data_IF_794660594234
#
_entry.id   IF_794660594234
#
_cell.length_a   1.000
_cell.length_b   1.000
_cell.length_c   1.000
_cell.angle_alpha   90.00
_cell.angle_beta   90.00
_cell.angle_gamma   90.00
#
_symmetry.space_group_name_H-M   'P 1'
#
loop_
_entity.id
_entity.type
_entity.pdbx_description
1 polymer ?
#
# COMPACT_ATOMS: atom_id res chain seq x y z
N UNK A 1 28.34 9.17 -10.41
CA UNK A 1 27.30 8.05 -10.71
C UNK A 1 26.48 8.62 -11.89
N UNK A 2 26.03 8.07 -13.06
CA UNK A 2 25.48 8.15 -14.26
C UNK A 2 24.12 7.52 -13.98
N UNK A 3 23.42 7.81 -14.18
CA UNK A 3 21.93 7.11 -13.72
C UNK A 3 21.51 7.82 -15.01
N UNK A 4 20.93 6.32 -16.24
CA UNK A 4 20.38 6.38 -17.40
C UNK A 4 18.85 7.14 -17.06
N UNK A 5 19.14 7.98 -18.05
CA UNK A 5 17.49 9.40 -18.18
C UNK A 5 17.27 10.20 -17.05
N UNK A 6 18.42 10.21 -15.97
CA UNK A 6 17.96 11.14 -14.84
C UNK A 6 18.97 12.27 -15.12
N UNK A 7 17.82 13.39 -15.56
CA UNK A 7 17.95 14.70 -15.91
C UNK A 7 18.89 15.21 -14.70
N UNK A 8 19.69 16.04 -14.88
CA UNK A 8 20.85 16.55 -13.59
C UNK A 8 20.75 18.13 -14.29
N UNK A 9 20.55 19.13 -12.88
CA UNK A 9 20.58 20.71 -12.84
C UNK A 9 21.79 21.36 -12.11
N UNK A 10 22.79 22.40 -12.40
CA UNK A 10 24.00 23.00 -11.85
C UNK A 10 22.87 23.44 -11.26
N UNK A 11 23.11 23.53 -9.95
CA UNK A 11 22.68 24.27 -8.97
C UNK A 11 22.95 25.43 -7.27
N UNK A 12 22.93 25.87 -7.05
CA UNK A 12 23.71 26.98 -6.22
C UNK A 12 24.13 25.80 -4.88
N UNK A 13 25.49 25.66 -4.74
CA UNK A 13 26.21 24.96 -3.91
C UNK A 13 25.73 25.19 -2.65
N UNK A 14 26.39 26.62 -1.98
CA UNK A 14 25.20 26.82 -0.25
C UNK A 14 23.73 27.24 -0.04
N UNK A 15 23.06 27.61 -1.17
CA UNK A 15 21.57 27.25 -1.26
C UNK A 15 21.09 25.95 -1.15
N UNK A 16 21.53 24.79 -1.39
CA UNK A 16 21.07 23.58 -1.26
C UNK A 16 22.03 22.75 -0.19
N UNK A 17 22.89 22.77 0.06
CA UNK A 17 23.72 22.01 1.21
C UNK A 17 22.67 21.58 2.27
N UNK A 18 22.23 23.13 2.68
CA UNK A 18 21.12 22.27 3.96
C UNK A 18 20.34 21.63 4.12
N UNK A 19 19.84 21.32 2.14
CA UNK A 19 18.66 19.89 2.12
C UNK A 19 19.88 18.29 2.04
N UNK A 20 21.26 18.77 0.99
CA UNK A 20 21.74 17.77 1.62
C UNK A 20 22.04 17.28 2.87
N UNK A 21 22.34 18.42 3.60
CA UNK A 21 23.20 17.80 5.27
C UNK A 21 21.59 16.96 5.90
N UNK A 22 20.69 17.98 5.78
CA UNK A 22 19.65 17.68 6.30
C UNK A 22 19.05 15.94 5.50
N UNK A 23 19.28 15.51 5.11
CA UNK A 23 18.94 14.07 4.03
C UNK A 23 20.17 13.01 5.09
N UNK A 24 21.49 13.50 4.96
CA UNK A 24 22.51 12.72 4.96
C UNK A 24 22.54 12.44 6.59
N UNK A 25 22.79 13.37 7.22
CA UNK A 25 22.44 13.66 8.85
C UNK A 25 21.04 13.07 9.53
N UNK A 26 19.79 13.12 8.80
CA UNK A 26 19.37 12.19 9.08
C UNK A 26 18.84 10.62 8.84
N UNK A 27 19.94 10.23 8.19
CA UNK A 27 20.30 8.74 7.19
C UNK A 27 20.87 8.53 8.45
N UNK A 28 22.62 8.89 8.95
CA UNK A 28 23.16 8.65 9.75
C UNK A 28 22.86 8.59 11.33
N UNK A 29 21.71 9.64 11.67
CA UNK A 29 21.53 9.06 12.98
C UNK A 29 20.77 7.95 13.05
N UNK A 30 19.67 7.90 12.11
CA UNK A 30 18.98 6.61 11.90
C UNK A 30 20.17 5.01 11.78
N UNK A 31 21.31 5.21 11.58
CA UNK A 31 22.00 4.32 11.93
C UNK A 31 22.87 3.77 10.57
N UNK A 32 22.17 4.73 9.52
CA UNK A 32 22.50 3.93 8.31
C UNK A 32 24.22 3.86 7.75
N UNK A 33 24.95 3.73 6.82
CA UNK A 33 26.34 4.00 6.58
C UNK A 33 25.66 4.73 4.91
N UNK A 34 26.39 5.79 4.58
CA UNK A 34 26.04 6.36 3.30
C UNK A 34 27.37 5.57 2.29
N UNK A 35 26.72 5.00 1.36
CA UNK A 35 27.85 4.46 0.57
C UNK A 35 27.80 5.44 -1.12
N UNK A 36 27.36 6.21 -0.87
CA UNK A 36 27.64 7.35 -2.39
C UNK A 36 26.28 8.83 -1.67
N UNK A 37 27.14 9.93 -2.16
CA UNK A 37 26.18 11.31 -2.22
C UNK A 37 26.49 11.92 -3.39
N UNK A 38 25.53 12.77 -3.59
CA UNK A 38 25.45 13.71 -4.88
C UNK A 38 26.27 15.17 -3.94
N UNK A 39 27.10 15.49 -5.18
CA UNK A 39 27.61 16.81 -4.44
C UNK A 39 26.27 18.09 -4.36
N UNK A 40 26.14 19.18 -3.60
CA UNK A 40 25.45 19.76 -3.10
C UNK A 40 24.83 20.58 -4.52
N UNK A 41 26.12 21.15 -5.21
CA UNK A 41 25.79 22.18 -6.68
C UNK A 41 24.94 21.29 -7.77
N UNK A 42 24.83 19.50 -7.72
CA UNK A 42 24.05 19.25 -8.54
C UNK A 42 22.66 18.61 -7.92
N UNK A 43 21.77 18.71 -8.70
CA UNK A 43 20.31 18.17 -8.26
C UNK A 43 20.14 17.46 -9.46
N UNK A 44 18.39 16.32 -8.97
CA UNK A 44 18.49 16.17 -7.77
C UNK A 44 19.20 15.44 -7.43
N UNK A 45 19.48 15.27 -6.13
CA UNK A 45 20.26 14.51 -5.26
C UNK A 45 19.95 12.79 -5.29
N UNK A 46 21.03 12.69 -5.38
CA UNK A 46 21.65 11.03 -5.20
C UNK A 46 22.64 10.51 -4.10
N UNK A 47 21.26 9.97 -3.30
CA UNK A 47 22.21 9.15 -1.49
C UNK A 47 21.90 7.58 -2.22
N UNK A 48 22.84 7.09 -1.53
CA UNK A 48 23.17 5.35 -1.94
C UNK A 48 23.43 5.68 -0.38
N UNK A 49 22.76 4.39 0.31
CA UNK A 49 23.25 4.05 1.63
C UNK A 49 22.88 2.69 2.10
N UNK A 50 23.39 2.30 2.83
CA UNK A 50 22.98 0.40 3.80
C UNK A 50 22.32 1.02 4.98
N UNK A 51 21.25 0.30 5.15
CA UNK A 51 20.73 0.50 6.43
C UNK A 51 21.35 -0.59 7.61
N UNK A 52 20.87 -0.19 8.92
CA UNK A 52 21.60 -1.29 10.11
C UNK A 52 21.16 -2.69 9.72
N UNK A 53 20.27 -2.96 8.93
CA UNK A 53 19.77 -4.42 8.49
C UNK A 53 20.62 -4.64 7.60
N UNK A 54 21.86 -3.60 6.88
CA UNK A 54 22.15 -4.63 5.90
C UNK A 54 21.32 -4.05 4.32
N UNK A 55 20.69 -3.37 4.28
CA UNK A 55 19.46 -2.96 3.05
C UNK A 55 20.14 -2.13 2.52
N UNK A 56 20.13 -2.32 1.15
CA UNK A 56 21.08 -0.90 0.19
C UNK A 56 19.61 -0.63 -0.37
N UNK A 57 19.43 0.77 0.00
CA UNK A 57 19.21 1.68 -0.56
C UNK A 57 19.44 3.00 -1.44
N UNK A 58 18.83 3.03 -2.52
CA UNK A 58 19.16 4.24 -3.43
C UNK A 58 18.01 4.77 -3.82
N UNK A 59 18.02 6.49 -2.96
CA UNK A 59 17.27 7.37 -3.62
C UNK A 59 17.24 8.53 -4.09
N UNK A 60 16.76 8.62 -5.19
CA UNK A 60 16.79 10.08 -6.12
C UNK A 60 16.00 11.40 -5.64
N UNK A 61 16.21 12.32 -5.17
CA UNK A 61 15.45 13.30 -3.80
C UNK A 61 15.93 14.39 -4.89
N UNK A 62 14.55 14.99 -5.17
CA UNK A 62 13.77 16.07 -5.88
C UNK A 62 13.38 17.06 -4.34
N UNK A 63 14.50 17.58 -3.90
CA UNK A 63 13.99 18.77 -2.59
C UNK A 63 14.70 20.19 -2.97
N UNK A 64 13.15 20.56 -2.02
CA UNK A 64 13.46 22.20 -2.20
C UNK A 64 13.25 23.09 -0.93
N UNK A 65 13.86 24.09 -0.66
CA UNK A 65 13.58 24.92 0.74
C UNK A 65 12.13 25.01 1.02
N UNK A 66 11.38 24.14 1.79
CA UNK A 66 10.15 24.63 2.51
C UNK A 66 10.36 25.69 3.27
N UNK A 67 9.38 26.85 3.45
CA UNK A 67 9.45 28.41 3.83
C UNK A 67 8.20 28.54 4.16
N UNK A 68 8.36 29.70 5.49
CA UNK A 68 6.83 30.25 5.54
C UNK A 68 6.89 31.25 4.97
N UNK A 69 6.87 32.15 4.53
CA UNK A 69 6.64 33.75 3.53
C UNK A 69 5.59 34.29 3.75
N UNK A 70 5.84 35.24 4.64
CA UNK A 70 4.14 36.01 4.77
C UNK A 70 3.95 36.72 3.89
N UNK A 71 2.70 37.01 3.18
CA UNK A 71 2.53 37.26 2.04
C UNK A 71 1.28 37.94 2.16
N UNK A 72 0.85 39.21 1.43
CA UNK A 72 -0.17 39.87 2.28
C UNK A 72 -1.62 39.56 1.63
N UNK A 73 -1.40 38.17 0.34
CA UNK A 73 -2.76 37.53 -0.30
C UNK A 73 -2.95 36.26 0.38
N UNK A 74 -2.13 35.51 1.20
CA UNK A 74 -1.79 34.25 1.37
C UNK A 74 -2.64 34.38 3.02
N UNK A 75 -3.12 32.94 3.35
CA UNK A 75 -3.75 33.12 4.57
C UNK A 75 -1.96 33.00 5.65
N UNK A 76 -2.43 33.60 6.86
CA UNK A 76 -0.89 33.35 7.56
C UNK A 76 -0.33 32.07 8.03
N UNK A 77 -1.25 31.08 8.03
CA UNK A 77 -0.76 29.71 8.65
C UNK A 77 -0.24 28.82 6.94
N UNK A 78 -0.26 29.17 5.88
CA UNK A 78 0.46 28.94 4.67
C UNK A 78 1.88 28.63 4.99
N UNK A 79 2.22 27.74 4.39
CA UNK A 79 3.61 27.40 4.15
C UNK A 79 3.62 26.51 2.67
N UNK A 80 5.02 26.92 2.25
CA UNK A 80 5.29 25.75 0.81
C UNK A 80 6.41 25.56 0.70
N UNK A 81 6.74 24.66 -0.16
CA UNK A 81 7.95 24.86 -1.05
C UNK A 81 7.54 25.24 -2.48
N UNK A 82 8.74 25.97 -3.27
CA UNK A 82 9.17 26.01 -5.06
C UNK A 82 9.48 24.82 -5.68
N UNK A 83 9.18 24.32 -6.25
CA UNK A 83 9.17 23.22 -7.14
C UNK A 83 10.05 24.14 -8.72
N UNK A 84 11.49 24.04 -8.57
CA UNK A 84 12.74 24.86 -9.07
C UNK A 84 13.71 24.38 -9.27
N UNK A 85 14.30 24.26 -10.13
CA UNK A 85 15.76 23.97 -10.41
C UNK A 85 16.47 25.38 -11.36
N UNK A 86 16.89 26.12 -11.28
CA UNK A 86 17.55 27.83 -11.89
C UNK A 86 16.89 28.25 -12.16
N UNK A 87 16.77 29.48 -13.15
CA UNK A 87 15.77 30.01 -13.83
C UNK A 87 15.08 29.82 -14.90
N UNK A 88 14.07 30.97 -14.99
CA UNK A 88 12.91 30.81 -16.01
C UNK A 88 13.43 30.33 -17.34
N UNK A 89 14.41 31.00 -17.31
CA UNK A 89 14.96 31.56 -19.07
C UNK A 89 15.34 29.98 -19.39
N UNK A 90 15.71 29.02 -18.20
CA UNK A 90 15.89 27.43 -18.70
C UNK A 90 15.16 26.47 -18.92
N UNK A 91 13.82 27.10 -19.00
CA UNK A 91 12.87 26.24 -19.06
C UNK A 91 12.15 26.99 -20.24
N UNK A 92 11.76 26.37 -21.47
CA UNK A 92 11.55 26.95 -22.98
C UNK A 92 9.85 26.27 -22.88
N UNK A 93 9.05 27.22 -23.43
CA UNK A 93 7.50 27.58 -23.71
C UNK A 93 6.46 26.57 -22.75
N UNK A 94 6.92 25.02 -22.80
CA UNK A 94 6.11 23.62 -22.01
C UNK A 94 6.19 23.96 -20.52
N UNK A 95 7.19 24.22 -20.10
CA UNK A 95 7.39 23.98 -18.47
C UNK A 95 7.39 22.69 -17.48
N UNK A 96 7.18 21.78 -18.56
CA UNK A 96 6.66 20.07 -18.07
C UNK A 96 8.22 19.19 -17.92
N UNK A 97 8.39 18.82 -16.49
CA UNK A 97 9.39 17.68 -16.39
C UNK A 97 8.55 16.70 -15.47
N UNK A 98 9.42 15.63 -16.22
CA UNK A 98 9.42 14.31 -16.06
C UNK A 98 10.43 14.01 -14.73
N UNK A 99 9.94 13.96 -13.67
CA UNK A 99 10.58 13.08 -12.61
C UNK A 99 10.95 11.71 -12.85
N UNK A 100 12.25 11.31 -12.53
CA UNK A 100 12.60 10.39 -13.30
C UNK A 100 12.30 9.36 -12.20
N UNK A 101 11.70 8.14 -12.83
CA UNK A 101 11.14 6.72 -11.74
C UNK A 101 12.22 6.15 -12.65
N UNK A 102 12.46 5.00 -11.17
CA UNK A 102 13.30 4.08 -11.68
C UNK A 102 12.68 3.01 -12.06
N UNK A 103 12.67 2.12 -13.55
CA UNK A 103 12.62 1.16 -14.07
C UNK A 103 12.42 -0.01 -13.19
N UNK A 104 13.36 -0.16 -12.78
CA UNK A 104 14.31 -1.10 -12.19
C UNK A 104 13.77 -1.53 -10.32
N UNK A 105 13.72 -0.20 -9.93
CA UNK A 105 12.86 -0.37 -8.71
C UNK A 105 14.12 -0.65 -7.66
N UNK A 106 15.53 -0.30 -7.82
CA UNK A 106 16.50 0.05 -6.38
C UNK A 106 16.79 1.46 -6.25
N UNK A 107 15.93 1.76 -6.85
CA UNK A 107 15.94 3.82 -6.75
C UNK A 107 14.97 4.41 -5.98
N UNK A 108 14.42 4.99 -4.82
CA UNK A 108 13.40 5.66 -4.69
C UNK A 108 13.20 7.10 -4.93
N UNK A 109 12.18 7.29 -5.31
CA UNK A 109 12.27 8.56 -6.27
C UNK A 109 11.35 9.59 -5.27
N UNK A 110 12.18 10.92 -4.83
CA UNK A 110 11.39 11.68 -3.29
C UNK A 110 11.14 12.92 -4.37
N UNK A 111 9.99 13.41 -3.98
CA UNK A 111 9.64 14.98 -3.93
C UNK A 111 9.54 15.32 -2.39
N UNK A 112 10.44 16.04 -2.36
CA UNK A 112 10.33 16.97 -0.65
C UNK A 112 10.46 18.14 -0.98
N UNK A 113 9.64 19.09 0.21
CA UNK A 113 10.08 20.33 1.05
C UNK A 113 10.89 19.69 2.42
N UNK A 114 11.91 20.46 2.31
CA UNK A 114 12.17 20.43 3.63
C UNK A 114 12.42 21.48 4.39
N UNK A 115 12.45 21.73 5.83
CA UNK A 115 12.20 22.84 6.74
C UNK A 115 13.65 22.29 7.35
N UNK A 116 15.02 22.89 6.83
CA UNK A 116 16.40 22.50 7.53
C UNK A 116 16.25 23.12 8.95
N UNK A 117 15.65 24.36 9.57
CA UNK A 117 15.50 24.84 10.49
C UNK A 117 15.15 24.64 11.67
N UNK A 118 13.37 24.01 11.23
CA UNK A 118 12.45 23.60 12.11
C UNK A 118 12.80 21.90 12.20
N UNK A 119 13.68 21.34 10.91
CA UNK A 119 14.15 19.75 11.63
C UNK A 119 12.48 19.33 11.01
N UNK A 120 11.98 19.38 9.75
CA UNK A 120 11.28 18.50 9.01
C UNK A 120 11.56 18.56 7.73
N UNK A 121 10.69 17.89 6.89
CA UNK A 121 10.14 17.49 5.41
C UNK A 121 9.03 17.09 5.36
N UNK A 122 8.56 17.41 4.15
CA UNK A 122 7.05 17.12 3.39
C UNK A 122 6.93 16.63 2.11
N UNK A 123 6.77 15.18 2.13
CA UNK A 123 7.26 14.72 0.41
C UNK A 123 5.70 15.02 0.11
N UNK A 124 6.08 15.25 -1.65
CA UNK A 124 4.41 14.81 -2.21
C UNK A 124 4.69 13.51 -2.94
N UNK A 125 4.03 13.15 -3.30
CA UNK A 125 4.22 11.77 -4.03
C UNK A 125 4.75 12.52 -5.62
N UNK A 126 5.57 11.48 -6.27
CA UNK A 126 6.53 12.38 -7.29
C UNK A 126 5.75 11.33 -8.26
N UNK A 127 4.95 10.07 -8.30
CA UNK A 127 4.28 9.46 -9.63
C UNK A 127 2.91 10.42 -10.20
N UNK A 128 2.19 11.30 -9.02
CA UNK A 128 1.34 12.33 -8.98
C UNK A 128 2.22 13.40 -9.88
N UNK A 129 2.75 13.73 -9.60
CA UNK A 129 3.82 14.74 -9.66
C UNK A 129 4.70 14.78 -10.78
N UNK A 130 4.34 13.65 -11.63
CA UNK A 130 4.91 13.28 -13.31
C UNK A 130 4.45 13.16 -14.34
N UNK A 131 4.09 14.27 -15.25
CA UNK A 131 4.85 15.49 -15.44
C UNK A 131 4.18 16.44 -14.60
N UNK A 132 5.51 17.23 -13.99
CA UNK A 132 5.17 18.16 -13.39
C UNK A 132 5.45 19.66 -13.85
N UNK A 133 5.12 20.61 -13.54
CA UNK A 133 5.45 22.10 -13.81
C UNK A 133 6.69 22.40 -12.84
N UNK A 134 7.41 22.88 -12.97
CA UNK A 134 8.37 23.80 -12.62
C UNK A 134 7.74 25.75 -12.38
N UNK A 135 7.95 26.23 -11.30
CA UNK A 135 7.84 27.40 -11.15
C UNK A 135 6.65 27.30 -10.06
N UNK A 136 6.10 25.92 -9.93
CA UNK A 136 4.30 25.83 -9.17
C UNK A 136 5.13 25.75 -7.75
N UNK A 137 4.50 26.30 -6.80
CA UNK A 137 4.15 26.18 -5.14
C UNK A 137 3.45 24.56 -4.46
N UNK A 138 4.23 24.10 -3.73
CA UNK A 138 3.20 23.26 -3.12
C UNK A 138 3.29 23.83 -1.88
N UNK A 139 2.04 23.60 -1.26
CA UNK A 139 1.64 24.73 -0.25
C UNK A 139 0.82 23.49 0.73
N UNK A 140 1.54 23.68 2.33
CA UNK A 140 0.56 23.37 3.19
C UNK A 140 0.72 24.06 4.82
N UNK A 141 -0.05 23.87 5.63
CA UNK A 141 -0.84 24.36 6.74
C UNK A 141 0.33 24.47 8.07
N UNK A 142 0.27 25.41 8.72
CA UNK A 142 1.03 25.86 9.70
C UNK A 142 0.73 24.30 10.79
N UNK A 143 -0.30 24.15 11.06
CA UNK A 143 -0.63 23.08 11.96
C UNK A 143 -0.04 21.72 11.68
N UNK A 144 0.09 21.63 9.99
CA UNK A 144 0.57 20.21 9.67
C UNK A 144 2.18 20.11 9.92
N UNK A 145 3.17 21.39 10.15
CA UNK A 145 4.36 21.02 10.15
C UNK A 145 4.22 21.12 12.40
N UNK A 146 3.02 21.50 13.12
CA UNK A 146 3.07 21.03 14.13
C UNK A 146 2.89 19.57 14.61
N UNK A 147 2.10 18.95 14.35
CA UNK A 147 1.05 17.89 13.76
C UNK A 147 2.92 16.93 13.44
N UNK A 148 3.72 16.96 12.28
CA UNK A 148 5.25 16.29 12.49
C UNK A 148 6.18 16.51 13.33
N UNK A 149 5.97 17.91 13.87
CA UNK A 149 7.18 18.05 15.10
C UNK A 149 6.50 17.51 16.11
N UNK A 150 5.26 17.23 16.97
CA UNK A 150 5.46 16.63 18.13
C UNK A 150 5.08 15.00 17.46
N UNK A 151 4.69 14.37 16.64
CA UNK A 151 4.24 12.85 16.83
C UNK A 151 6.01 12.43 15.62
N UNK A 152 6.49 13.53 14.94
CA UNK A 152 7.55 13.18 14.14
C UNK A 152 7.45 12.60 12.66
N UNK A 153 5.89 11.79 12.49
CA UNK A 153 5.35 12.07 11.44
C UNK A 153 3.90 12.62 11.64
N UNK A 154 3.82 13.02 10.18
CA UNK A 154 2.46 13.21 9.77
C UNK A 154 2.01 12.48 8.64
N UNK A 155 0.56 12.68 7.78
CA UNK A 155 -0.21 12.04 6.81
C UNK A 155 -1.80 12.64 6.72
N UNK A 156 -1.46 13.73 5.47
CA UNK A 156 -3.00 13.86 5.58
C UNK A 156 -3.75 14.10 3.94
N UNK A 157 -4.44 14.68 3.43
CA UNK A 157 -4.97 14.86 2.57
C UNK A 157 -4.56 16.39 2.17
N UNK A 158 -4.59 16.57 0.86
CA UNK A 158 -4.62 18.06 0.21
C UNK A 158 -5.52 17.91 -0.89
N UNK A 159 -6.37 18.91 -1.09
CA UNK A 159 -7.46 19.40 -2.30
C UNK A 159 -6.33 20.04 -3.33
N UNK A 160 -6.49 19.91 -5.02
CA UNK A 160 -5.63 20.21 -5.59
C UNK A 160 -6.56 21.25 -6.03
N UNK A 161 -5.73 22.74 -6.12
CA UNK A 161 -6.92 23.83 -6.34
C UNK A 161 -7.16 23.80 -8.24
N UNK A 162 -6.77 22.97 -8.56
CA UNK A 162 -6.45 23.05 -10.43
C UNK A 162 -6.60 21.46 -10.73
N UNK A 163 -7.48 20.82 -11.14
CA UNK A 163 -8.09 19.18 -11.86
C UNK A 163 -7.46 19.34 -12.93
N UNK A 164 -6.63 18.75 -13.45
CA UNK A 164 -6.60 18.28 -14.76
C UNK A 164 -7.83 16.56 -14.61
N UNK A 165 -8.68 17.29 -16.37
CA UNK A 165 -9.38 16.31 -16.22
C UNK A 165 -9.99 15.00 -15.83
N UNK A 166 -8.55 14.26 -15.85
CA UNK A 166 -8.74 12.85 -15.41
C UNK A 166 -7.58 12.27 -14.13
N UNK A 167 -6.92 13.31 -13.38
CA UNK A 167 -6.47 13.36 -12.33
C UNK A 167 -7.42 13.73 -10.60
N UNK A 168 -6.79 12.93 -9.64
CA UNK A 168 -7.55 12.79 -8.14
C UNK A 168 -7.74 14.21 -7.79
N UNK A 169 -8.88 14.58 -7.34
CA UNK A 169 -8.89 16.05 -6.77
C UNK A 169 -8.40 16.08 -5.64
N UNK A 170 -8.06 15.34 -4.53
CA UNK A 170 -6.99 15.12 -3.92
C UNK A 170 -5.74 14.43 -3.57
N UNK A 171 -4.40 14.98 -2.92
CA UNK A 171 -3.33 14.42 -3.16
C UNK A 171 -2.89 13.94 -1.61
N UNK A 172 -2.31 13.12 -1.25
CA UNK A 172 -1.66 12.62 0.27
C UNK A 172 0.02 13.19 -0.01
N UNK A 173 0.00 14.23 1.42
CA UNK A 173 1.29 14.64 1.60
C UNK A 173 1.52 13.68 3.18
N UNK A 174 2.69 13.67 3.01
CA UNK A 174 3.60 12.92 4.08
C UNK A 174 4.57 13.87 4.71
N UNK A 175 4.48 13.75 5.41
CA UNK A 175 6.02 14.78 6.51
C UNK A 175 6.42 14.00 7.84
N UNK A 176 7.69 13.89 8.15
CA UNK A 176 8.44 13.48 8.84
C UNK A 176 9.56 14.57 9.39
N UNK A 177 9.81 14.15 10.53
CA UNK A 177 11.42 14.85 11.11
C UNK A 177 12.70 14.15 11.21
N UNK A 178 13.72 14.54 11.49
CA UNK A 178 14.60 14.24 11.04
C UNK A 178 14.98 12.38 11.57
N UNK A 179 14.68 12.10 12.67
CA UNK A 179 14.20 10.73 13.11
C UNK A 179 13.63 10.11 12.18
N UNK A 180 12.45 10.42 11.85
CA UNK A 180 11.69 9.56 10.46
C UNK A 180 12.23 9.68 8.96
N UNK A 181 12.85 10.55 8.92
CA UNK A 181 13.50 10.69 7.91
C UNK A 181 13.85 8.97 6.52
N UNK A 182 14.24 7.92 7.15
CA UNK A 182 14.59 6.50 6.68
C UNK A 182 13.14 6.19 6.63
N UNK A 183 12.28 6.68 7.55
CA UNK A 183 10.52 5.89 7.52
C UNK A 183 10.22 6.37 6.31
N UNK A 184 10.53 7.87 5.81
CA UNK A 184 9.70 8.64 4.90
C UNK A 184 10.45 7.91 3.59
N UNK A 185 11.69 7.52 3.42
CA UNK A 185 12.27 6.68 2.21
C UNK A 185 11.41 5.58 1.98
N UNK A 186 11.59 4.53 2.77
CA UNK A 186 10.45 3.43 2.97
C UNK A 186 9.05 3.81 2.54
N UNK A 187 8.53 5.06 2.83
CA UNK A 187 6.96 4.70 2.44
C UNK A 187 6.87 5.20 0.95
N UNK A 188 7.96 6.13 0.79
CA UNK A 188 7.95 6.46 -0.71
C UNK A 188 8.29 5.45 -1.49
N UNK A 189 8.83 4.37 -0.94
CA UNK A 189 9.35 3.22 -1.90
C UNK A 189 8.02 2.10 -1.92
N UNK A 190 7.36 2.32 -0.96
CA UNK A 190 5.79 1.77 -0.97
C UNK A 190 4.56 1.96 -1.00
N UNK A 191 4.86 3.60 -1.30
CA UNK A 191 3.75 3.94 -1.85
C UNK A 191 3.48 4.30 -3.04
N UNK A 192 4.51 3.80 -3.92
CA UNK A 192 5.05 4.02 -5.37
C UNK A 192 3.72 3.35 -6.41
N UNK A 193 3.21 4.32 -7.00
CA UNK A 193 2.38 3.55 -8.15
C UNK A 193 0.73 3.39 -7.12
N UNK A 194 0.54 4.10 -6.30
CA UNK A 194 -0.50 4.15 -5.45
C UNK A 194 -1.31 4.99 -4.96
N UNK A 195 -2.96 4.74 -5.86
CA UNK A 195 -3.58 6.00 -5.58
C UNK A 195 -3.64 6.77 -4.02
N UNK A 196 -3.67 8.21 -4.35
CA UNK A 196 -3.97 9.02 -3.28
C UNK A 196 -4.45 8.63 -1.88
N UNK A 197 -5.71 7.72 -1.38
CA UNK A 197 -6.49 7.04 -0.93
C UNK A 197 -5.38 5.79 0.24
N UNK A 198 -5.04 5.08 -0.99
CA UNK A 198 -3.85 3.96 -0.60
C UNK A 198 -2.80 4.32 -0.07
N UNK A 199 -2.36 5.42 -0.63
CA UNK A 199 -1.06 6.20 0.11
C UNK A 199 -1.36 6.86 1.75
N UNK A 200 -2.79 7.18 1.63
CA UNK A 200 -2.94 7.93 3.31
C UNK A 200 -3.21 6.73 3.83
N UNK A 201 -3.51 6.16 3.45
CA UNK A 201 -3.67 4.66 4.33
C UNK A 201 -2.50 3.84 5.08
N UNK A 202 -1.69 4.15 3.67
CA UNK A 202 -0.17 3.35 3.91
C UNK A 202 0.22 4.13 5.25
N UNK A 203 0.57 5.59 4.76
CA UNK A 203 1.06 6.90 6.06
C UNK A 203 0.74 6.60 7.35
N UNK A 204 -1.12 6.62 7.32
CA UNK A 204 -1.36 5.71 8.64
C UNK A 204 -1.01 5.11 9.29
N UNK A 205 -0.90 3.91 8.81
CA UNK A 205 -0.78 2.76 9.46
C UNK A 205 1.02 2.81 9.70
N UNK A 206 1.60 3.61 9.44
CA UNK A 206 3.00 3.77 8.88
C UNK A 206 3.90 3.58 10.41
N UNK A 207 3.67 4.20 11.53
CA UNK A 207 4.00 4.20 12.62
C UNK A 207 4.04 2.89 13.44
N UNK A 208 2.83 1.81 12.92
CA UNK A 208 2.36 0.57 13.57
C UNK A 208 3.48 -0.65 13.03
N UNK A 209 3.55 -0.64 12.07
CA UNK A 209 4.07 -1.68 11.19
C UNK A 209 5.68 -2.47 10.40
N UNK A 210 6.40 -0.87 10.56
CA UNK A 210 7.62 -1.21 9.93
C UNK A 210 8.45 -1.21 11.88
N UNK A 211 9.81 -1.90 11.67
CA UNK A 211 11.06 -1.37 12.17
C UNK A 211 10.81 -0.18 12.19
N UNK A 212 10.59 0.88 13.72
CA UNK A 212 11.11 1.82 14.05
C UNK A 212 12.52 1.91 13.72
N UNK A 213 12.79 3.45 13.38
CA UNK A 213 14.03 4.14 13.25
C UNK A 213 15.26 3.80 14.42
N UNK A 214 14.73 3.33 15.55
CA UNK A 214 14.77 2.81 16.63
C UNK A 214 16.16 2.00 16.70
N UNK A 215 17.62 1.77 16.78
CA UNK A 215 18.12 0.43 17.03
C UNK A 215 17.31 -0.13 18.09
N UNK A 216 17.15 -1.74 17.46
CA UNK A 216 16.38 -2.56 18.35
C UNK A 216 17.32 -2.53 19.49
N UNK A 217 17.45 -2.88 20.92
CA UNK A 217 18.30 -3.31 21.62
C UNK A 217 18.79 -4.40 21.34
N UNK A 218 19.99 -4.72 21.13
CA UNK A 218 20.45 -6.23 20.99
C UNK A 218 19.94 -6.97 22.17
N UNK A 219 18.97 -7.73 22.52
CA UNK A 219 18.67 -8.97 23.19
C UNK A 219 19.45 -9.68 22.95
N UNK A 220 21.32 -9.45 22.72
CA UNK A 220 21.52 -10.73 23.34
C UNK A 220 21.28 -12.59 23.73
N UNK A 221 20.17 -12.85 22.77
CA UNK A 221 19.99 -14.16 23.07
C UNK A 221 20.08 -15.20 21.90
N UNK A 222 21.19 -15.68 21.95
CA UNK A 222 21.18 -16.90 20.79
C UNK A 222 20.34 -17.60 21.30
N UNK A 223 19.49 -17.46 20.42
CA UNK A 223 18.59 -18.77 19.88
C UNK A 223 18.42 -19.69 18.03
N UNK A 224 19.34 -20.61 18.40
CA UNK A 224 19.40 -21.45 17.73
C UNK A 224 17.58 -22.07 17.67
N UNK A 225 16.69 -21.43 16.81
CA UNK A 225 15.69 -21.49 16.72
C UNK A 225 15.40 -22.44 15.13
N UNK A 226 14.97 -23.18 15.06
CA UNK A 226 14.99 -24.01 14.16
C UNK A 226 15.06 -23.24 12.59
N UNK A 227 16.07 -23.23 11.89
CA UNK A 227 15.35 -22.28 10.56
C UNK A 227 14.34 -22.85 9.74
N UNK A 228 13.55 -22.26 9.75
CA UNK A 228 12.55 -22.77 8.69
C UNK A 228 12.66 -22.94 7.67
N UNK A 229 11.99 -24.26 7.11
CA UNK A 229 12.46 -24.70 6.36
C UNK A 229 13.12 -23.89 4.75
N UNK A 230 11.77 -23.48 4.41
CA UNK A 230 11.69 -21.99 3.57
C UNK A 230 12.81 -20.84 3.30
N UNK A 231 13.33 -20.75 4.73
CA UNK A 231 14.45 -19.92 4.72
C UNK A 231 15.67 -20.60 4.29
N UNK A 232 15.32 -21.12 4.70
CA UNK A 232 16.60 -22.39 4.35
C UNK A 232 16.85 -22.84 2.07
N UNK A 233 15.44 -22.66 1.98
CA UNK A 233 15.44 -23.64 0.67
C UNK A 233 15.77 -22.17 -0.26
N UNK A 234 15.33 -20.98 0.38
CA UNK A 234 15.13 -20.18 -0.88
C UNK A 234 15.99 -19.34 -0.28
N UNK A 235 17.62 -19.29 0.55
CA UNK A 235 18.48 -18.97 1.24
C UNK A 235 18.54 -17.28 1.14
N UNK A 236 17.49 -16.89 2.16
CA UNK A 236 16.92 -15.68 2.70
C UNK A 236 16.33 -16.02 4.39
N UNK A 237 16.84 -14.95 5.14
CA UNK A 237 16.19 -14.74 6.26
C UNK A 237 14.67 -14.85 6.46
N UNK A 238 13.66 -15.43 7.37
CA UNK A 238 12.35 -14.88 7.75
C UNK A 238 12.29 -13.69 7.13
N UNK A 239 12.90 -12.44 7.50
CA UNK A 239 12.74 -11.42 7.63
C UNK A 239 13.09 -11.02 5.76
N UNK A 240 13.66 -11.12 5.57
CA UNK A 240 13.86 -11.03 3.85
C UNK A 240 12.88 -11.43 3.27
N UNK A 241 12.33 -13.02 3.52
CA UNK A 241 11.28 -13.35 2.52
C UNK A 241 10.52 -12.25 2.60
N UNK A 242 10.00 -12.03 4.52
CA UNK A 242 8.78 -11.41 4.30
C UNK A 242 9.02 -9.76 3.81
N UNK A 243 9.74 -9.16 3.95
CA UNK A 243 10.19 -7.65 3.13
C UNK A 243 9.57 -8.34 1.14
N UNK A 244 10.15 -8.87 0.69
CA UNK A 244 9.74 -9.41 -0.42
C UNK A 244 8.36 -9.45 -0.65
N UNK A 245 7.98 -10.33 0.14
CA UNK A 245 6.28 -10.43 0.19
C UNK A 245 5.52 -8.95 0.67
N UNK A 246 6.14 -8.16 1.25
CA UNK A 246 5.47 -6.87 1.66
C UNK A 246 5.92 -5.97 0.13
N UNK A 247 6.93 -6.10 -0.50
CA UNK A 247 7.39 -5.42 -1.69
C UNK A 247 6.70 -5.84 -2.91
N UNK A 248 5.63 -6.63 -2.77
CA UNK A 248 5.58 -7.19 -3.97
C UNK A 248 4.41 -7.24 -4.40
N UNK A 249 3.40 -6.62 -4.85
CA UNK A 249 2.24 -6.44 -4.76
C UNK A 249 1.05 -7.65 -5.21
N UNK A 250 1.26 -8.42 -5.99
CA UNK A 250 0.82 -9.81 -6.70
C UNK A 250 1.06 -10.93 -5.09
N UNK A 251 2.42 -11.03 -5.12
CA UNK A 251 2.47 -11.78 -3.99
C UNK A 251 2.25 -11.54 -2.65
N UNK A 252 1.98 -10.18 -2.39
CA UNK A 252 0.96 -10.08 -0.92
C UNK A 252 -0.62 -10.55 -1.25
N UNK A 253 -1.00 -10.34 -2.69
CA UNK A 253 -2.38 -10.10 -2.67
C UNK A 253 -2.75 -12.00 -2.77
N UNK A 254 -1.45 -12.56 -2.87
CA UNK A 254 -1.56 -14.20 -3.14
C UNK A 254 -1.78 -14.56 -1.65
N UNK A 255 -0.76 -14.03 -0.99
CA UNK A 255 -0.57 -14.31 0.73
C UNK A 255 -2.22 -14.10 1.52
N UNK A 256 -2.30 -12.40 1.16
CA UNK A 256 -3.79 -12.24 1.79
C UNK A 256 -4.72 -13.14 1.67
N UNK A 257 -5.01 -13.87 0.50
CA UNK A 257 -5.92 -14.86 0.13
C UNK A 257 -5.69 -16.15 1.07
N UNK A 258 -4.55 -16.59 1.31
CA UNK A 258 -4.58 -18.01 1.47
C UNK A 258 -4.39 -17.82 3.25
N UNK A 259 -3.90 -16.39 3.72
CA UNK A 259 -4.18 -15.72 5.09
C UNK A 259 -5.73 -15.90 5.40
N UNK A 260 -6.84 -15.04 4.56
CA UNK A 260 -8.10 -15.02 5.02
C UNK A 260 -9.19 -16.50 4.84
N UNK A 261 -8.00 -17.69 4.43
CA UNK A 261 -8.83 -18.97 4.07
C UNK A 261 -7.96 -19.16 5.12
N UNK A 262 -7.08 -19.35 6.16
CA UNK A 262 -6.81 -20.01 7.05
C UNK A 262 -7.24 -19.39 8.16
N UNK A 263 -7.91 -18.02 8.41
CA UNK A 263 -8.66 -17.56 9.05
C UNK A 263 -10.12 -18.21 9.10
N UNK A 264 -10.37 -17.92 7.96
CA UNK A 264 -11.64 -18.44 7.96
C UNK A 264 -11.64 -19.79 8.28
N UNK A 265 -10.85 -21.01 8.01
CA UNK A 265 -10.85 -22.57 8.67
C UNK A 265 -11.09 -22.67 9.80
N UNK A 266 -9.99 -21.47 10.84
CA UNK A 266 -9.87 -21.47 12.06
C UNK A 266 -11.59 -21.35 12.42
N UNK A 267 -12.72 -20.40 12.45
CA UNK A 267 -13.21 -19.59 12.72
C UNK A 267 -14.42 -20.10 12.26
N UNK A 268 -14.56 -21.27 11.14
CA UNK A 268 -14.98 -22.34 10.91
C UNK A 268 -15.22 -23.79 11.90
N UNK A 269 -14.04 -24.40 11.97
CA UNK A 269 -13.86 -24.87 13.38
C UNK A 269 -14.40 -24.92 14.43
N UNK A 270 -13.88 -23.77 14.84
CA UNK A 270 -15.03 -23.21 15.94
C UNK A 270 -16.07 -23.26 16.23
N UNK A 271 -16.73 -22.92 15.10
CA UNK A 271 -18.19 -22.96 14.88
C UNK A 271 -18.80 -23.79 15.62
N UNK A 272 -20.26 -24.07 16.11
CA UNK A 272 -20.79 -25.11 17.11
C UNK A 272 -21.79 -25.94 15.73
N UNK A 273 -21.40 -26.94 16.03
CA UNK A 273 -22.11 -28.18 14.65
C UNK A 273 -20.97 -28.48 13.71
N UNK A 274 -19.96 -27.71 13.28
CA UNK A 274 -19.19 -28.02 12.69
C UNK A 274 -18.34 -29.23 12.81
N UNK A 275 -18.71 -30.75 12.38
CA UNK A 275 -17.68 -31.67 12.65
C UNK A 275 -16.89 -31.94 11.61
N UNK A 276 -15.90 -31.40 10.73
CA UNK A 276 -15.23 -31.47 9.68
C UNK A 276 -15.04 -29.87 9.50
N UNK A 277 -13.94 -29.51 9.10
CA UNK A 277 -13.55 -28.53 8.01
C UNK A 277 -11.70 -28.68 7.59
N UNK A 278 -11.61 -28.78 6.43
CA UNK A 278 -10.40 -28.91 5.73
C UNK A 278 -10.04 -28.03 4.71
N UNK A 279 -9.32 -27.20 4.55
CA UNK A 279 -8.54 -26.26 3.19
C UNK A 279 -8.79 -27.85 2.11
N UNK A 280 -8.65 -26.87 0.89
CA UNK A 280 -8.43 -27.70 -0.28
C UNK A 280 -7.83 -27.12 -1.06
N UNK A 281 -7.09 -27.95 -2.15
CA UNK A 281 -5.79 -27.23 -2.48
C UNK A 281 -5.93 -27.82 -3.91
N UNK A 282 -7.14 -27.78 -4.89
CA UNK A 282 -7.40 -28.45 -6.02
C UNK A 282 -7.22 -26.89 -6.78
N UNK A 283 -6.51 -27.11 -8.15
CA UNK A 283 -6.46 -26.20 -8.62
C UNK A 283 -8.06 -25.99 -9.54
N UNK A 284 -8.38 -24.36 -9.20
CA UNK A 284 -9.61 -23.67 -9.60
C UNK A 284 -10.99 -24.23 -8.84
N UNK A 285 -11.03 -25.48 -7.77
CA UNK A 285 -11.73 -25.95 -6.92
C UNK A 285 -11.67 -24.70 -5.44
N UNK A 286 -12.99 -25.43 -4.74
CA UNK A 286 -13.18 -24.34 -3.78
C UNK A 286 -12.17 -24.75 -3.29
N UNK A 287 -12.53 -23.28 -1.60
CA UNK A 287 -11.39 -23.44 -1.20
C UNK A 287 -11.35 -24.34 0.30
N UNK A 288 -12.22 -24.23 1.02
CA UNK A 288 -12.68 -24.73 2.13
C UNK A 288 -13.80 -26.28 1.76
N UNK A 289 -13.42 -27.20 2.82
CA UNK A 289 -14.96 -28.48 2.76
C UNK A 289 -14.84 -28.32 4.17
N UNK A 290 -16.59 -28.37 3.95
CA UNK A 290 -17.17 -28.59 5.68
C UNK A 290 -18.05 -29.95 5.76
N UNK A 291 -18.32 -30.27 7.21
CA UNK A 291 -19.53 -30.90 7.52
C UNK A 291 -20.04 -30.15 8.48
N UNK A 292 -21.39 -29.92 8.74
CA UNK A 292 -22.43 -29.26 9.30
C UNK A 292 -23.29 -30.59 9.91
N UNK A 293 -23.16 -30.68 11.04
CA UNK A 293 -24.06 -31.32 12.18
C UNK A 293 -24.29 -33.39 11.43
N UNK A 294 -22.97 -33.48 10.91
CA UNK A 294 -22.87 -35.04 10.49
C UNK A 294 -23.50 -35.22 8.72
N UNK A 295 -24.11 -34.01 8.49
CA UNK A 295 -24.53 -33.94 7.24
C UNK A 295 -23.55 -34.41 5.85
N UNK A 296 -23.88 -33.69 4.83
CA UNK A 296 -23.01 -34.27 3.31
C UNK A 296 -22.14 -33.11 3.32
N UNK A 297 -21.19 -33.19 2.91
CA UNK A 297 -20.48 -32.30 2.33
C UNK A 297 -20.53 -30.88 2.19
N UNK A 298 -20.15 -30.00 2.64
CA UNK A 298 -20.54 -28.56 1.66
C UNK A 298 -19.11 -27.76 1.08
N UNK A 299 -19.30 -27.14 0.49
CA UNK A 299 -17.60 -26.40 -0.24
C UNK A 299 -18.25 -24.76 0.19
N UNK A 300 -17.23 -24.22 0.57
CA UNK A 300 -17.15 -22.45 0.40
C UNK A 300 -15.72 -22.28 -0.56
N UNK A 301 -15.73 -21.02 -0.74
CA UNK A 301 -15.44 -20.27 -1.63
C UNK A 301 -14.96 -18.81 -1.03
N UNK A 302 -13.51 -18.66 -0.52
CA UNK A 302 -13.59 -17.60 0.34
C UNK A 302 -13.02 -16.38 -0.75
N UNK A 303 -13.17 -15.73 -0.50
CA UNK A 303 -12.91 -13.88 -1.50
C UNK A 303 -12.74 -12.71 -0.13
N UNK A 304 -11.57 -12.39 -0.32
CA UNK A 304 -11.26 -10.66 0.43
C UNK A 304 -12.09 -9.89 -0.65
N UNK A 305 -12.99 -9.03 0.52
CA UNK A 305 -13.54 -7.82 -0.14
C UNK A 305 -12.92 -6.83 -0.56
N UNK A 306 -13.06 -6.05 -1.32
CA UNK A 306 -12.46 -4.70 -1.77
C UNK A 306 -12.62 -3.64 -0.76
N UNK A 307 -11.16 -2.96 -0.58
CA UNK A 307 -11.22 -1.89 0.15
C UNK A 307 -12.07 -0.78 0.38
N UNK A 308 -12.98 -0.78 -1.02
CA UNK A 308 -13.96 0.74 -1.13
C UNK A 308 -15.30 -0.03 -0.81
N UNK A 309 -16.25 0.71 0.25
CA UNK A 309 -17.86 -0.01 -0.35
C UNK A 309 -18.30 1.14 -1.47
N UNK A 310 -19.57 0.53 -1.71
CA UNK A 310 -19.99 1.24 -2.49
C UNK A 310 -20.93 2.56 -1.61
N UNK A 311 -21.08 3.62 -2.26
CA UNK A 311 -22.46 4.80 -2.07
C UNK A 311 -23.65 4.14 -1.21
N UNK A 312 -23.87 3.39 -0.83
CA UNK A 312 -24.42 2.71 0.43
C UNK A 312 -23.88 2.16 1.70
N UNK A 313 -22.77 2.25 1.54
CA UNK A 313 -21.48 1.54 2.60
C UNK A 313 -21.49 -0.39 2.21
N UNK A 314 -21.77 -0.79 1.42
CA UNK A 314 -21.90 -2.02 1.08
C UNK A 314 -20.48 -2.69 0.55
N UNK A 315 -19.60 -3.14 1.31
CA UNK A 315 -18.45 -3.74 0.50
C UNK A 315 -18.45 -4.63 -0.24
N UNK A 316 -17.73 -4.66 -1.31
CA UNK A 316 -17.86 -5.27 -3.08
C UNK A 316 -16.71 -6.53 -2.93
N UNK A 317 -17.17 -7.81 -3.52
CA UNK A 317 -16.51 -8.48 -3.78
C UNK A 317 -16.07 -8.72 -4.89
N UNK A 318 -14.81 -8.75 -5.77
CA UNK A 318 -14.80 -9.31 -6.99
C UNK A 318 -14.77 -10.80 -7.37
N UNK A 319 -15.61 -10.95 -8.28
CA UNK A 319 -16.16 -12.51 -8.25
C UNK A 319 -15.57 -13.04 -9.50
N UNK A 320 -14.68 -12.96 -10.11
CA UNK A 320 -13.91 -13.66 -11.28
C UNK A 320 -12.84 -14.35 -10.85
N UNK A 321 -12.60 -15.26 -11.69
CA UNK A 321 -11.53 -15.83 -11.68
C UNK A 321 -10.16 -15.06 -12.71
N UNK A 322 -8.84 -15.45 -12.37
CA UNK A 322 -7.78 -14.47 -12.52
C UNK A 322 -7.46 -14.40 -14.62
N UNK A 323 -8.23 -15.48 -15.11
CA UNK A 323 -7.79 -16.01 -16.11
C UNK A 323 -9.79 -16.75 -16.87
N UNK A 324 -10.03 -16.66 -18.15
CA UNK A 324 -10.58 -16.97 -18.91
C UNK A 324 -9.93 -18.47 -20.31
N UNK A 325 -10.87 -19.08 -20.27
CA UNK A 325 -10.70 -20.14 -21.01
C UNK A 325 -10.40 -19.34 -22.48
N UNK A 326 -9.48 -19.76 -23.33
CA UNK A 326 -9.30 -19.03 -24.55
C UNK A 326 -10.41 -20.01 -25.61
N UNK A 327 -10.91 -18.36 -26.17
CA UNK A 327 -12.18 -18.38 -27.02
C UNK A 327 -14.01 -18.64 -26.11
N UNK A 328 -13.59 -17.91 -24.76
CA UNK A 328 -15.09 -18.35 -23.81
C UNK A 328 -14.64 -17.52 -22.97
N UNK A 329 -15.13 -16.10 -22.67
CA UNK A 329 -14.78 -15.19 -21.85
C UNK A 329 -15.72 -15.06 -20.82
N UNK A 330 -16.60 -15.86 -21.01
CA UNK A 330 -17.78 -15.99 -19.82
C UNK A 330 -17.17 -17.14 -19.08
N UNK A 331 -16.14 -18.12 -19.01
CA UNK A 331 -15.33 -19.14 -18.15
C UNK A 331 -14.42 -18.69 -16.93
N UNK A 332 -14.46 -16.94 -17.02
CA UNK A 332 -14.02 -16.57 -16.03
C UNK A 332 -14.83 -16.20 -15.18
N UNK A 333 -16.18 -16.39 -15.14
CA UNK A 333 -17.03 -16.08 -13.91
C UNK A 333 -17.85 -17.64 -13.63
N UNK A 334 -18.15 -17.76 -12.21
CA UNK A 334 -18.04 -18.73 -11.33
C UNK A 334 -19.74 -18.93 -11.51
N UNK A 335 -19.63 -20.35 -11.26
CA UNK A 335 -21.10 -20.80 -11.88
C UNK A 335 -22.51 -21.31 -9.98
N UNK A 336 -23.26 -21.23 -9.64
CA UNK A 336 -23.77 -21.74 -8.75
C UNK A 336 -23.17 -22.83 -8.25
N UNK A 337 -23.03 -23.68 -8.73
CA UNK A 337 -22.73 -25.09 -9.05
C UNK A 337 -21.25 -25.24 -8.77
N UNK A 338 -20.58 -23.80 -8.58
CA UNK A 338 -19.07 -24.67 -8.34
C UNK A 338 -18.69 -24.68 -7.28
N UNK A 339 -19.49 -24.08 -6.22
CA UNK A 339 -19.41 -23.78 -4.49
C UNK A 339 -20.88 -23.98 -4.06
N UNK A 340 -20.67 -24.22 -2.66
CA UNK A 340 -22.09 -24.60 -1.95
C UNK A 340 -22.42 -23.11 -1.68
N UNK A 341 -21.23 -22.40 -0.55
CA UNK A 341 -21.19 -21.18 -0.37
C UNK A 341 -19.98 -20.31 -0.24
N UNK A 342 -20.64 -18.98 -0.23
CA UNK A 342 -19.02 -17.74 -0.38
C UNK A 342 -18.88 -17.36 1.22
N UNK A 343 -17.85 -17.02 1.28
CA UNK A 343 -17.55 -16.46 2.51
C UNK A 343 -16.62 -15.20 1.99
N UNK A 344 -17.36 -14.01 2.71
CA UNK A 344 -16.85 -12.57 2.12
C UNK A 344 -15.93 -12.35 3.73
N UNK A 345 -15.09 -12.10 3.10
CA UNK A 345 -13.47 -11.31 4.25
C UNK A 345 -13.75 -10.00 4.56
N UNK A 346 -13.81 -9.43 5.51
CA UNK A 346 -14.16 -8.19 5.70
C UNK A 346 -12.72 -7.46 6.51
N UNK A 347 -12.07 -8.05 6.57
CA UNK A 347 -10.65 -7.64 7.16
C UNK A 347 -10.02 -6.12 6.18
N UNK A 348 -10.40 -5.88 5.00
CA UNK A 348 -9.94 -4.62 4.18
C UNK A 348 -10.63 -3.84 4.88
N UNK A 349 -12.18 -3.87 5.35
CA UNK A 349 -12.69 -2.61 5.74
C UNK A 349 -12.33 -2.38 7.29
N UNK A 350 -13.16 -3.71 8.02
CA UNK A 350 -12.72 -3.83 9.22
C UNK A 350 -11.64 -3.89 10.29
N UNK A 351 -10.45 -4.30 9.36
CA UNK A 351 -9.14 -4.89 10.10
C UNK A 351 -9.38 -5.99 11.43
N UNK A 352 -10.37 -6.80 11.33
CA UNK A 352 -10.64 -7.53 11.91
C UNK A 352 -10.97 -8.62 11.02
N UNK A 353 -10.89 -9.65 11.36
CA UNK A 353 -10.69 -11.18 10.46
C UNK A 353 -12.47 -11.62 10.55
N UNK A 354 -13.47 -10.92 10.46
CA UNK A 354 -14.61 -11.01 10.47
C UNK A 354 -14.97 -11.33 8.85
N UNK A 355 -16.13 -12.39 9.06
CA UNK A 355 -16.74 -12.99 7.87
C UNK A 355 -17.93 -12.80 7.62
N UNK A 356 -18.53 -12.64 6.40
CA UNK A 356 -20.09 -12.70 5.83
C UNK A 356 -19.79 -13.97 4.94
N UNK A 357 -21.19 -14.52 4.79
CA UNK A 357 -21.78 -16.22 4.54
C UNK A 357 -23.17 -15.70 3.34
N UNK A 358 -23.26 -16.40 2.45
CA UNK A 358 -24.09 -16.75 1.19
C UNK A 358 -24.22 -17.73 0.53
N UNK A 359 -25.54 -18.40 0.39
CA UNK A 359 -25.50 -19.41 -0.50
C UNK A 359 -25.24 -19.16 -2.03
N UNK A 360 -24.32 -19.82 -2.52
CA UNK A 360 -23.87 -19.57 -3.94
C UNK A 360 -25.71 -19.35 -4.82
N UNK A 361 -26.25 -19.96 -4.55
CA UNK A 361 -27.57 -19.80 -5.65
C UNK A 361 -28.44 -18.38 -5.23
N UNK A 362 -27.97 -17.97 -4.10
CA UNK A 362 -28.83 -16.59 -3.63
C UNK A 362 -27.95 -15.31 -4.45
N UNK A 363 -26.62 -15.73 -4.99
CA UNK A 363 -25.63 -14.19 -5.54
C UNK A 363 -26.46 -13.84 -7.08
N UNK A 364 -26.36 -12.85 -7.29
CA UNK A 364 -27.12 -12.08 -8.69
C UNK A 364 -26.60 -12.93 -9.76
N UNK A 365 -27.23 -12.80 -10.87
CA UNK A 365 -27.30 -13.72 -12.01
C UNK A 365 -26.20 -12.44 -12.73
N UNK A 366 -25.12 -13.09 -13.69
CA UNK A 366 -24.43 -11.90 -14.34
C UNK A 366 -25.58 -11.86 -15.68
N UNK A 367 -25.25 -10.37 -15.98
CA UNK A 367 -26.18 -9.76 -17.20
C UNK A 367 -26.01 -10.36 -18.63
N UNK A 368 -24.63 -11.04 -18.86
CA UNK A 368 -24.50 -11.17 -20.40
C UNK A 368 -24.36 -12.65 -20.19
N UNK A 369 -23.89 -12.99 -19.17
CA UNK A 369 -23.37 -14.97 -19.26
C UNK A 369 -24.06 -15.59 -18.42
N UNK A 370 -25.00 -16.28 -19.61
CA UNK A 370 -26.44 -17.25 -18.75
C UNK A 370 -25.62 -18.26 -17.57
N UNK A 371 -26.48 -18.46 -16.73
CA UNK A 371 -25.73 -19.75 -15.26
C UNK A 371 -25.04 -19.08 -14.89
N UNK A 372 -24.26 -17.80 -14.74
CA UNK A 372 -22.87 -17.18 -14.08
C UNK A 372 -23.67 -16.38 -13.27
N UNK A 373 -22.55 -16.32 -11.74
CA UNK A 373 -23.11 -14.95 -11.15
C UNK A 373 -22.08 -14.46 -11.38
N UNK A 374 -22.44 -12.79 -11.21
CA UNK A 374 -22.17 -11.84 -11.18
C UNK A 374 -20.90 -11.40 -10.61
N UNK A 375 -19.88 -10.77 -11.30
CA UNK A 375 -18.71 -10.43 -11.10
C UNK A 375 -18.48 -9.54 -9.78
N UNK A 376 -19.60 -8.65 -9.60
CA UNK A 376 -19.89 -7.59 -8.50
C UNK A 376 -20.87 -7.73 -7.66
N UNK A 377 -20.21 -8.88 -6.42
CA UNK A 377 -21.67 -8.71 -6.04
C UNK A 377 -21.28 -7.86 -4.81
N UNK A 378 -22.19 -7.38 -4.11
CA UNK A 378 -22.27 -6.73 -2.89
C UNK A 378 -22.51 -7.58 -1.85
N UNK A 379 -21.67 -6.98 -0.70
CA UNK A 379 -21.82 -7.46 0.58
C UNK A 379 -23.07 -6.54 1.26
N UNK A 380 -24.32 -6.88 1.20
CA UNK A 380 -25.63 -6.44 1.78
C UNK A 380 -25.92 -7.29 2.90
N UNK A 381 -27.14 -6.82 2.98
CA UNK A 381 -27.91 -7.95 4.01
C UNK A 381 -28.26 -9.15 3.80
N UNK A 382 -27.90 -8.91 2.69
CA UNK A 382 -29.05 -10.74 2.49
C UNK A 382 -27.61 -11.43 2.88
N UNK A 383 -26.55 -11.17 3.41
CA UNK A 383 -25.58 -12.01 3.46
C UNK A 383 -25.64 -11.41 5.14
N UNK A 384 -25.47 -13.55 5.67
CA UNK A 384 -25.57 -13.58 6.85
C UNK A 384 -23.90 -13.34 8.04
N UNK A 385 -23.73 -12.79 8.93
CA UNK A 385 -22.76 -12.99 10.08
C UNK A 385 -22.38 -14.21 10.50
N UNK A 386 -23.79 -15.53 10.98
CA UNK A 386 -23.80 -16.47 11.20
C UNK A 386 -23.29 -17.77 10.39
N UNK A 387 -22.40 -17.94 10.44
CA UNK A 387 -22.48 -19.38 9.38
C UNK A 387 -23.24 -20.53 9.34
N UNK A 388 -23.54 -20.92 10.56
CA UNK A 388 -24.60 -22.09 10.57
C UNK A 388 -25.80 -21.87 10.07
N UNK A 389 -26.45 -20.80 10.42
CA UNK A 389 -27.78 -20.64 8.98
C UNK A 389 -27.59 -20.72 7.74
N UNK A 390 -26.57 -20.53 7.09
CA UNK A 390 -25.68 -20.37 5.92
C UNK A 390 -25.81 -22.20 5.30
N UNK A 391 -25.19 -22.35 6.42
CA UNK A 391 -25.35 -24.11 6.06
C UNK A 391 -26.61 -24.69 6.10
N UNK A 392 -27.56 -24.43 7.05
CA UNK A 392 -28.98 -24.77 7.09
C UNK A 392 -29.58 -24.52 5.89
N UNK A 393 -29.68 -23.63 4.96
CA UNK A 393 -30.06 -23.07 3.92
C UNK A 393 -29.73 -23.85 3.14
N UNK A 394 -28.11 -23.97 3.11
CA UNK A 394 -27.61 -24.59 1.85
C UNK A 394 -28.59 -26.14 1.76
N UNK A 395 -28.08 -26.78 2.95
CA UNK A 395 -28.73 -28.06 3.24
C UNK A 395 -30.29 -28.03 2.98
N UNK A 396 -30.76 -27.58 2.66
CA UNK A 396 -32.38 -26.97 2.73
C UNK A 396 -32.45 -27.12 1.01
N UNK A 397 -31.74 -26.44 0.58
CA UNK A 397 -31.87 -25.70 -1.24
C UNK A 397 -31.30 -27.66 -1.58
N UNK A 398 -30.36 -28.36 -1.19
CA UNK A 398 -30.42 -29.70 -1.43
C UNK A 398 -31.36 -30.74 -0.83
N UNK A 399 -32.19 -30.47 -0.29
CA UNK A 399 -33.42 -31.41 -0.19
C UNK A 399 -32.89 -32.30 1.42
N UNK A 400 -31.74 -31.86 2.20
CA UNK A 400 -31.27 -32.30 3.01
C UNK A 400 -31.87 -31.69 4.59
N UNK A 401 -32.03 -32.34 5.50
CA UNK A 401 -32.62 -31.41 6.80
C UNK A 401 -31.58 -31.73 7.59
N UNK A 402 -31.05 -31.13 8.49
CA UNK A 402 -29.56 -31.33 9.46
C UNK A 402 -30.33 -30.67 10.58
#
# INVERSE_FOLDING_TARGET
>A
MIIPGLRTYKVNEWARRPLVDFILDSLKAAGCKILHASQPDMAPFVVTFETPTAERIGIVAYAFLATRTPTKNRPSDERSFQLKYGGKASYGGENLHDLWQDPFGMFTTMLVGIDPTDGFCVAADPVLHSPTKFFIRMEFKDEHAEEIKSKGWHVWQRTKRSVSANGPLFETLAGADKAHFLDLVRFERAGRGLDPGDRLLLGERYMSQLPTSHPPMLISAAVEKDIHPLAKQFELSPDEIMDLISGASRLKMAVRGWVAEEHLRATLTDTTGVTHCERLDEEGGPDILIRYQNGPPLTLECKNVGRQTDRFGNPKVDFQRTRASKGDPCSRYYQPSDFDIVAACLHSISGSWDFKYIPSADLPAHSSCYGRINYNVRVNDTWSSQAANVFARAYAAKGVAV
#
